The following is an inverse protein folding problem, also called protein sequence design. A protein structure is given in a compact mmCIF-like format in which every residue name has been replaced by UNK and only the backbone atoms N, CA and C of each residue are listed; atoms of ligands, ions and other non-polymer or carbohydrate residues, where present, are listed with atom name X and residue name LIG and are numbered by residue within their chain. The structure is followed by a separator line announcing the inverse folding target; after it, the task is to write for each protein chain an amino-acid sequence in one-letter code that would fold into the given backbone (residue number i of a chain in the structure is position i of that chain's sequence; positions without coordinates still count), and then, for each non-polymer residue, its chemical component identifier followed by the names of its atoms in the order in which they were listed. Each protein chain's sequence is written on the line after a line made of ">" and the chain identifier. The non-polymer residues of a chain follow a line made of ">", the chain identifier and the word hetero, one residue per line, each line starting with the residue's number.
data_IF_102231075383
#
_entry.id   IF_102231075383
#
_cell.length_a   1.000
_cell.length_b   1.000
_cell.length_c   1.000
_cell.angle_alpha   90.00
_cell.angle_beta   90.00
_cell.angle_gamma   90.00
#
_symmetry.space_group_name_H-M   'P 1'
#
loop_
_entity.id
_entity.type
_entity.pdbx_description
1 polymer ?
#
# COMPACT_ATOMS: atom_id res chain seq x y z
N UNK A 1 10.25 10.10 -71.35
CA UNK A 1 10.91 10.53 -69.36
C UNK A 1 9.88 11.70 -68.43
N UNK A 2 9.67 10.88 -67.95
CA UNK A 2 8.51 11.64 -67.09
C UNK A 2 9.16 12.30 -65.46
N UNK A 3 9.05 13.50 -65.61
CA UNK A 3 9.73 14.22 -64.59
C UNK A 3 9.00 14.34 -63.21
N UNK A 4 8.87 13.35 -62.50
CA UNK A 4 8.79 12.97 -61.01
C UNK A 4 8.83 14.39 -60.25
N UNK A 5 8.38 15.73 -60.17
CA UNK A 5 7.86 16.89 -59.41
C UNK A 5 7.99 16.54 -58.03
N UNK A 6 8.78 16.01 -57.18
CA UNK A 6 8.37 15.94 -55.77
C UNK A 6 7.94 17.33 -55.21
N UNK A 7 6.64 17.44 -55.17
CA UNK A 7 6.27 18.19 -53.99
C UNK A 7 6.37 18.04 -52.77
N UNK A 8 7.57 18.97 -52.16
CA UNK A 8 7.98 19.00 -50.93
C UNK A 8 6.63 20.26 -50.22
N UNK A 9 6.80 19.73 -49.26
CA UNK A 9 5.04 20.24 -48.61
C UNK A 9 5.69 21.41 -48.04
N UNK A 10 5.35 22.62 -48.47
CA UNK A 10 5.55 23.48 -48.38
C UNK A 10 4.38 23.83 -47.11
N UNK A 11 4.91 24.57 -45.72
CA UNK A 11 3.97 24.41 -44.58
C UNK A 11 3.00 25.18 -45.44
N UNK A 12 1.77 24.57 -45.49
CA UNK A 12 0.67 25.08 -45.99
C UNK A 12 -0.01 26.36 -45.34
N UNK A 13 -0.39 26.79 -46.29
CA UNK A 13 -0.96 28.32 -46.23
C UNK A 13 -1.96 28.11 -44.63
N UNK A 14 -3.02 26.78 -44.47
CA UNK A 14 -3.70 27.04 -43.71
C UNK A 14 -2.98 26.83 -42.04
N UNK A 15 -1.83 26.34 -42.08
CA UNK A 15 -0.64 26.23 -40.75
C UNK A 15 -0.80 27.45 -40.31
N UNK A 16 -0.36 28.39 -41.75
CA UNK A 16 0.11 29.77 -41.04
C UNK A 16 -1.23 30.80 -40.46
N UNK A 17 -2.45 30.83 -41.27
CA UNK A 17 -3.67 30.86 -40.71
C UNK A 17 -4.12 30.84 -39.46
N UNK A 18 -3.87 29.59 -39.51
CA UNK A 18 -4.29 28.87 -37.75
C UNK A 18 -3.38 29.51 -36.89
N UNK A 19 -2.24 29.44 -36.86
CA UNK A 19 -1.17 29.67 -35.79
C UNK A 19 -1.42 31.34 -35.81
N UNK A 20 -1.50 32.18 -36.85
CA UNK A 20 -2.29 33.80 -36.77
C UNK A 20 -3.31 33.56 -36.29
N UNK A 21 -4.26 32.70 -36.24
CA UNK A 21 -5.62 33.06 -35.40
C UNK A 21 -5.51 32.83 -34.20
N UNK A 22 -4.83 31.90 -33.57
CA UNK A 22 -4.63 31.62 -32.40
C UNK A 22 -3.83 32.71 -31.74
N UNK A 23 -3.09 32.85 -32.08
CA UNK A 23 -2.13 34.22 -31.43
C UNK A 23 -3.29 35.37 -31.77
N UNK A 24 -4.09 35.69 -32.08
CA UNK A 24 -5.00 36.87 -32.13
C UNK A 24 -5.95 36.63 -31.08
N UNK A 25 -6.38 35.09 -30.92
CA UNK A 25 -7.62 34.53 -29.83
C UNK A 25 -6.67 35.43 -28.18
N UNK A 26 -5.13 34.88 -28.45
CA UNK A 26 -4.44 35.20 -27.44
C UNK A 26 -4.60 36.06 -26.60
N UNK A 27 -4.05 37.15 -27.76
CA UNK A 27 -4.54 38.60 -27.56
C UNK A 27 -5.66 39.28 -27.22
N UNK A 28 -6.56 38.75 -27.56
CA UNK A 28 -7.88 39.12 -26.97
C UNK A 28 -7.99 38.74 -25.63
N UNK A 29 -7.12 37.92 -24.90
CA UNK A 29 -7.56 36.93 -23.49
C UNK A 29 -9.03 36.12 -23.45
N UNK A 30 -9.26 35.58 -24.56
CA UNK A 30 -10.55 35.46 -24.59
C UNK A 30 -10.42 33.85 -25.24
N UNK A 31 -11.09 32.73 -24.99
CA UNK A 31 -11.26 31.83 -25.80
C UNK A 31 -9.59 31.09 -26.02
N UNK A 32 -9.08 31.36 -24.90
CA UNK A 32 -7.75 30.17 -24.93
C UNK A 32 -7.58 28.84 -25.51
N UNK A 33 -9.01 28.38 -24.89
CA UNK A 33 -9.16 26.80 -25.56
C UNK A 33 -9.64 26.35 -26.63
N UNK A 34 -10.03 27.83 -27.56
CA UNK A 34 -10.12 27.78 -28.78
C UNK A 34 -8.88 27.48 -29.67
N UNK A 35 -8.15 28.34 -29.04
CA UNK A 35 -6.11 28.57 -29.39
C UNK A 35 -5.90 27.45 -29.06
N UNK A 36 -5.89 26.79 -28.01
CA UNK A 36 -5.18 25.12 -28.04
C UNK A 36 -5.85 24.14 -29.13
N UNK A 37 -7.14 23.97 -29.02
CA UNK A 37 -8.10 23.46 -30.03
C UNK A 37 -6.86 23.15 -31.61
N UNK A 38 -7.07 24.36 -31.80
CA UNK A 38 -6.09 24.90 -33.66
C UNK A 38 -4.72 24.54 -33.20
N UNK A 39 -4.07 24.71 -32.28
CA UNK A 39 -2.51 23.92 -31.76
C UNK A 39 -2.49 22.25 -32.26
N UNK A 40 -3.22 21.55 -31.11
CA UNK A 40 -3.57 20.39 -31.26
C UNK A 40 -4.08 19.73 -31.90
N UNK A 41 -5.12 19.87 -32.95
CA UNK A 41 -5.45 20.25 -34.88
C UNK A 41 -4.07 19.83 -35.30
N UNK A 42 -3.42 21.14 -35.67
CA UNK A 42 -2.37 21.12 -36.90
C UNK A 42 -1.19 19.81 -36.36
N UNK A 43 -1.42 19.54 -34.73
CA UNK A 43 -0.29 18.59 -34.48
C UNK A 43 -0.45 17.00 -35.07
N UNK A 44 -1.86 16.82 -35.52
CA UNK A 44 -2.07 15.39 -35.98
C UNK A 44 -2.08 15.50 -37.44
N UNK A 45 -1.41 16.23 -38.15
CA UNK A 45 -0.36 15.96 -39.49
C UNK A 45 0.96 15.98 -38.66
N UNK A 46 1.78 14.79 -38.84
CA UNK A 46 2.75 14.04 -38.61
C UNK A 46 4.02 15.59 -39.01
N UNK A 47 4.04 16.15 -39.98
CA UNK A 47 4.67 17.10 -40.39
C UNK A 47 4.82 18.32 -39.97
N UNK A 48 3.36 18.56 -39.18
CA UNK A 48 3.57 19.63 -37.74
C UNK A 48 4.33 19.43 -36.66
N UNK A 49 4.85 18.00 -36.68
CA UNK A 49 5.13 17.56 -34.91
C UNK A 49 6.55 18.37 -34.52
N UNK A 50 7.42 18.83 -35.23
CA UNK A 50 8.80 19.02 -35.15
C UNK A 50 8.43 20.63 -35.35
N UNK A 51 7.39 21.50 -35.64
CA UNK A 51 7.58 22.86 -35.47
C UNK A 51 7.32 23.26 -33.82
N UNK A 52 8.26 24.22 -33.27
CA UNK A 52 8.34 24.68 -32.12
C UNK A 52 7.57 25.92 -31.43
N UNK A 53 7.33 26.31 -32.92
CA UNK A 53 6.03 27.56 -32.58
C UNK A 53 4.78 27.22 -32.47
N UNK A 54 4.42 25.47 -33.12
CA UNK A 54 3.22 25.31 -32.56
C UNK A 54 2.62 24.99 -31.05
N UNK A 55 3.71 24.25 -30.90
CA UNK A 55 4.29 24.30 -29.09
C UNK A 55 4.28 24.87 -28.49
N UNK A 56 4.67 26.41 -28.44
CA UNK A 56 4.88 27.46 -28.16
C UNK A 56 3.82 28.23 -27.88
N UNK A 57 2.88 28.15 -28.90
CA UNK A 57 1.56 28.60 -28.93
C UNK A 57 0.44 28.07 -28.20
N UNK A 58 0.51 26.45 -27.97
CA UNK A 58 -0.40 25.69 -27.01
C UNK A 58 0.24 25.90 -26.25
N UNK A 59 1.15 26.01 -25.71
CA UNK A 59 1.83 26.68 -24.06
C UNK A 59 1.01 27.68 -23.01
N UNK A 60 1.16 28.81 -24.18
CA UNK A 60 0.54 30.02 -23.96
C UNK A 60 -1.18 29.84 -23.77
N UNK A 61 -1.71 28.80 -24.36
CA UNK A 61 -2.87 28.59 -24.98
C UNK A 61 -3.00 28.13 -23.28
N UNK A 62 -2.18 26.96 -22.65
CA UNK A 62 -2.73 26.31 -21.23
C UNK A 62 -2.54 27.40 -20.26
N UNK A 63 -1.67 28.04 -20.76
CA UNK A 63 -1.16 28.93 -19.57
C UNK A 63 -1.89 29.92 -19.09
N UNK A 64 -3.08 30.58 -20.15
CA UNK A 64 -3.55 31.25 -19.97
C UNK A 64 -5.28 30.92 -19.54
N UNK A 65 -5.55 29.45 -20.26
CA UNK A 65 -6.93 28.69 -19.50
C UNK A 65 -6.19 28.57 -17.79
N UNK A 66 -5.09 27.99 -17.21
CA UNK A 66 -4.62 27.99 -16.01
C UNK A 66 -4.39 29.17 -15.16
N UNK A 67 -4.46 30.37 -15.72
CA UNK A 67 -4.32 31.50 -15.15
C UNK A 67 -5.78 32.25 -15.15
N UNK A 68 -6.50 32.34 -15.48
CA UNK A 68 -7.91 32.65 -15.40
C UNK A 68 -8.38 31.73 -14.25
N UNK A 69 -8.61 30.08 -14.42
CA UNK A 69 -9.20 29.30 -13.48
C UNK A 69 -8.51 29.45 -12.00
N UNK A 70 -7.25 29.50 -12.28
CA UNK A 70 -6.44 30.15 -10.83
C UNK A 70 -6.95 31.61 -10.07
N UNK A 71 -6.94 32.52 -11.12
CA UNK A 71 -7.60 33.64 -10.58
C UNK A 71 -8.78 33.30 -9.71
N UNK A 72 -10.20 32.65 -10.45
CA UNK A 72 -11.18 32.64 -9.56
C UNK A 72 -10.99 31.79 -8.70
N UNK A 73 -10.27 30.67 -8.34
CA UNK A 73 -10.09 29.68 -7.24
C UNK A 73 -9.60 31.20 -6.17
N UNK A 74 -8.72 31.85 -6.67
CA UNK A 74 -8.15 32.87 -5.66
C UNK A 74 -9.07 33.63 -5.18
N UNK A 75 -9.76 34.19 -5.88
CA UNK A 75 -11.21 35.05 -5.72
C UNK A 75 -12.55 34.26 -5.14
N UNK A 76 -12.07 32.99 -4.71
CA UNK A 76 -12.97 32.03 -3.94
C UNK A 76 -14.37 32.17 -4.61
N UNK A 77 -14.38 31.82 -6.05
CA UNK A 77 -15.54 31.74 -6.85
C UNK A 77 -15.53 30.27 -7.37
N UNK A 78 -16.74 29.71 -7.68
CA UNK A 78 -17.31 28.51 -7.42
C UNK A 78 -16.37 27.54 -9.15
N UNK A 79 -15.56 27.02 -9.04
CA UNK A 79 -14.61 26.49 -10.11
C UNK A 79 -14.47 24.72 -9.89
N UNK A 80 -14.37 23.77 -10.56
CA UNK A 80 -13.78 22.61 -10.96
C UNK A 80 -12.32 22.43 -10.43
N UNK A 81 -12.22 22.11 -9.45
CA UNK A 81 -10.79 22.13 -8.95
C UNK A 81 -9.89 20.58 -10.08
N UNK A 82 -11.21 19.93 -10.31
CA UNK A 82 -10.58 19.00 -11.02
C UNK A 82 -9.84 19.20 -12.21
N UNK A 83 -10.72 20.61 -12.84
CA UNK A 83 -9.96 21.16 -14.29
C UNK A 83 -8.93 21.74 -14.12
N UNK A 84 -8.73 22.91 -12.75
CA UNK A 84 -7.61 23.33 -12.40
C UNK A 84 -6.25 22.21 -12.32
N UNK A 85 -6.55 21.20 -11.97
CA UNK A 85 -5.07 20.14 -11.98
C UNK A 85 -5.02 19.58 -13.28
N UNK A 86 -5.85 19.26 -13.84
CA UNK A 86 -5.68 19.25 -15.09
C UNK A 86 -5.12 19.66 -16.35
N UNK A 87 -5.47 20.72 -16.33
CA UNK A 87 -4.36 22.32 -16.64
C UNK A 87 -2.80 21.97 -16.28
N UNK A 88 -2.91 21.96 -14.65
CA UNK A 88 -1.78 22.20 -14.76
C UNK A 88 -0.71 21.29 -15.09
N UNK A 89 -1.18 19.62 -15.01
CA UNK A 89 -0.25 18.73 -15.90
C UNK A 89 -0.25 18.74 -16.95
N UNK A 90 -1.42 18.93 -17.83
CA UNK A 90 -1.18 19.83 -19.38
C UNK A 90 -0.02 20.41 -19.37
N UNK A 91 -0.16 21.60 -18.44
CA UNK A 91 0.95 22.38 -18.85
C UNK A 91 2.74 22.16 -18.74
N UNK A 92 2.60 21.01 -17.51
CA UNK A 92 4.07 20.32 -17.52
C UNK A 92 4.46 19.56 -18.72
N UNK A 93 3.60 18.70 -19.90
CA UNK A 93 3.22 18.11 -20.73
C UNK A 93 3.75 18.77 -21.98
N UNK A 94 3.34 20.04 -22.10
CA UNK A 94 3.50 20.89 -23.00
C UNK A 94 4.91 21.18 -23.36
N UNK A 95 5.14 22.12 -21.99
CA UNK A 95 6.15 22.89 -21.46
C UNK A 95 7.52 21.67 -22.00
N UNK A 96 7.50 20.25 -21.78
CA UNK A 96 8.61 18.95 -21.88
C UNK A 96 8.63 19.24 -22.85
N UNK A 97 7.64 18.60 -24.30
CA UNK A 97 7.17 18.64 -25.38
C UNK A 97 8.02 19.72 -26.16
N UNK A 98 7.71 21.12 -25.66
CA UNK A 98 8.20 22.28 -26.27
C UNK A 98 10.01 22.22 -26.34
N UNK A 99 10.58 21.63 -25.01
CA UNK A 99 11.92 21.91 -24.34
C UNK A 99 12.39 20.83 -25.18
N UNK A 100 11.53 19.93 -25.76
CA UNK A 100 12.22 18.64 -26.44
C UNK A 100 12.88 18.79 -27.70
N UNK A 101 11.85 20.52 -28.51
CA UNK A 101 12.18 20.42 -29.69
C UNK A 101 12.74 21.94 -29.48
N UNK A 102 13.16 22.99 -28.45
CA UNK A 102 13.88 23.89 -28.25
C UNK A 102 15.51 23.62 -28.36
N UNK A 103 15.39 22.15 -27.57
CA UNK A 103 16.65 21.85 -27.32
C UNK A 103 17.70 21.41 -28.39
N UNK A 104 16.75 21.37 -29.52
CA UNK A 104 17.94 20.50 -30.99
C UNK A 104 18.54 21.64 -31.80
N UNK A 105 19.62 21.29 -32.09
CA UNK A 105 20.79 22.00 -32.55
C UNK A 105 19.90 22.85 -34.40
N UNK A 106 20.86 23.67 -33.87
CA UNK A 106 20.46 24.52 -35.43
C UNK A 106 21.09 23.96 -36.66
N UNK A 107 21.17 24.39 -37.58
CA UNK A 107 22.23 23.96 -38.94
C UNK A 107 23.19 24.05 -38.69
N UNK A 108 23.60 24.94 -38.13
CA UNK A 108 25.19 24.62 -37.29
C UNK A 108 25.96 24.51 -36.48
N UNK A 109 24.35 23.22 -36.08
CA UNK A 109 25.21 22.50 -34.59
C UNK A 109 24.82 23.19 -33.17
N UNK A 110 24.34 24.22 -33.01
CA UNK A 110 24.21 25.34 -32.09
C UNK A 110 23.02 25.06 -31.18
N UNK A 111 23.28 24.93 -30.09
CA UNK A 111 21.82 25.11 -29.04
C UNK A 111 21.48 26.15 -28.48
N UNK A 112 20.73 26.66 -29.06
CA UNK A 112 20.18 28.06 -27.96
C UNK A 112 18.85 28.18 -28.22
N UNK A 113 18.42 27.52 -26.67
CA UNK A 113 17.25 27.31 -26.11
C UNK A 113 16.26 29.13 -25.82
N UNK A 114 15.01 28.92 -26.73
CA UNK A 114 14.44 30.44 -26.77
C UNK A 114 13.69 30.09 -25.64
N UNK A 115 12.93 28.92 -25.09
CA UNK A 115 12.06 28.96 -23.76
C UNK A 115 12.20 28.29 -22.94
N UNK A 116 13.61 27.65 -23.05
CA UNK A 116 13.69 26.65 -21.28
C UNK A 116 13.52 27.40 -19.92
N UNK A 117 14.42 28.61 -20.44
CA UNK A 117 14.69 29.07 -19.05
C UNK A 117 13.31 29.91 -17.87
N UNK A 118 12.76 30.33 -18.72
CA UNK A 118 11.37 30.99 -18.53
C UNK A 118 9.95 29.82 -18.19
N UNK A 119 10.19 28.77 -18.83
CA UNK A 119 9.50 27.73 -18.41
C UNK A 119 9.68 26.94 -17.46
N UNK A 120 10.94 27.04 -17.28
CA UNK A 120 10.96 26.44 -15.74
C UNK A 120 11.35 26.80 -15.11
N UNK A 121 10.88 28.25 -14.64
CA UNK A 121 11.14 29.30 -14.00
C UNK A 121 9.53 29.17 -13.41
N UNK A 122 8.65 29.31 -14.48
CA UNK A 122 7.29 29.34 -14.34
C UNK A 122 6.64 27.94 -13.82
N UNK A 123 7.15 27.29 -14.51
CA UNK A 123 6.63 25.73 -13.88
C UNK A 123 6.93 25.50 -12.77
N UNK A 124 8.12 25.54 -11.69
CA UNK A 124 8.85 25.75 -10.78
C UNK A 124 7.60 26.19 -9.75
N UNK A 125 7.15 27.31 -9.81
CA UNK A 125 5.74 27.85 -9.20
C UNK A 125 4.83 27.20 -9.16
N UNK A 126 4.38 26.47 -10.53
CA UNK A 126 2.98 25.53 -10.46
C UNK A 126 3.40 24.30 -9.46
N UNK A 127 4.37 23.59 -9.89
CA UNK A 127 4.49 22.37 -9.23
C UNK A 127 3.78 21.96 -8.47
N UNK A 128 4.08 22.31 -7.19
CA UNK A 128 3.52 22.01 -5.40
C UNK A 128 1.78 21.96 -6.20
N UNK A 129 1.41 22.21 -7.33
CA UNK A 129 -0.15 21.66 -7.57
C UNK A 129 0.01 20.08 -7.68
N UNK A 130 1.11 19.61 -8.60
CA UNK A 130 1.05 18.53 -8.99
C UNK A 130 0.68 17.31 -7.70
N UNK A 131 1.30 17.65 -6.55
CA UNK A 131 1.25 17.32 -5.45
C UNK A 131 0.14 17.35 -4.86
N UNK A 132 -0.48 18.13 -4.79
CA UNK A 132 -1.67 18.98 -4.23
C UNK A 132 -3.25 18.58 -5.00
N UNK A 133 -3.07 17.93 -6.24
CA UNK A 133 -4.06 17.35 -7.16
C UNK A 133 -3.85 16.00 -6.87
N UNK A 134 -2.72 14.90 -6.41
CA UNK A 134 -2.83 13.48 -5.84
C UNK A 134 -3.30 13.82 -4.75
N UNK A 135 -3.17 14.58 -3.83
CA UNK A 135 -3.63 14.37 -2.48
C UNK A 135 -5.24 14.54 -2.67
N UNK A 136 -5.36 15.66 -3.15
CA UNK A 136 -6.71 15.89 -4.16
C UNK A 136 -7.98 14.70 -4.80
N UNK A 137 -7.32 13.74 -5.54
CA UNK A 137 -7.48 12.81 -5.84
C UNK A 137 -7.61 11.53 -4.93
N UNK A 138 -6.78 11.42 -4.24
CA UNK A 138 -6.48 10.22 -2.93
C UNK A 138 -8.09 10.31 -2.29
N UNK A 139 -8.24 11.49 -1.84
CA UNK A 139 -9.55 12.19 -1.35
C UNK A 139 -10.51 12.07 -1.74
N UNK A 140 -11.04 11.85 -3.27
CA UNK A 140 -12.03 11.51 -4.16
C UNK A 140 -11.91 9.71 -4.48
N UNK A 141 -11.55 8.99 -3.66
CA UNK A 141 -10.85 7.75 -3.98
C UNK A 141 -10.44 8.01 -5.49
N UNK A 142 -9.80 8.59 -6.01
CA UNK A 142 -9.68 8.64 -7.72
C UNK A 142 -7.78 8.08 -8.15
N UNK A 143 -7.87 6.79 -7.54
CA UNK A 143 -6.41 6.53 -7.63
C UNK A 143 -5.48 6.23 -8.24
N UNK A 144 -6.14 6.17 -9.79
CA UNK A 144 -5.67 6.29 -11.12
C UNK A 144 -5.41 7.99 -11.21
N UNK A 145 -5.94 8.93 -11.24
CA UNK A 145 -5.29 10.51 -11.11
C UNK A 145 -4.19 10.63 -10.39
N UNK A 146 -4.71 10.10 -9.15
CA UNK A 146 -3.62 10.49 -7.79
C UNK A 146 -1.99 10.17 -8.21
N UNK A 147 -2.13 8.93 -8.81
CA UNK A 147 -1.07 7.80 -9.18
C UNK A 147 -0.30 8.93 -10.35
N UNK A 148 -1.18 9.32 -11.21
CA UNK A 148 -0.48 10.11 -12.30
C UNK A 148 0.19 11.28 -11.85
N UNK A 149 -0.44 11.83 -11.49
CA UNK A 149 0.05 13.66 -10.46
C UNK A 149 1.03 13.24 -9.48
N UNK A 150 0.92 11.95 -8.76
CA UNK A 150 2.06 11.69 -8.13
C UNK A 150 3.69 11.56 -9.08
N UNK A 151 3.38 10.63 -10.36
CA UNK A 151 4.48 10.07 -11.33
C UNK A 151 4.79 11.86 -11.55
N UNK A 152 4.00 12.80 -12.52
CA UNK A 152 4.21 14.03 -12.52
C UNK A 152 5.00 15.05 -11.99
N UNK A 153 4.88 14.78 -10.87
CA UNK A 153 5.65 15.59 -9.79
C UNK A 153 7.15 14.85 -9.66
N UNK A 154 6.75 13.52 -9.36
CA UNK A 154 8.50 13.09 -9.55
C UNK A 154 9.19 13.10 -10.72
N UNK A 155 8.31 12.95 -11.71
CA UNK A 155 8.79 12.89 -13.14
C UNK A 155 10.08 14.32 -13.51
N UNK A 156 9.19 15.61 -12.94
CA UNK A 156 10.01 16.64 -12.93
C UNK A 156 11.64 16.60 -12.72
N UNK A 157 12.10 15.79 -11.93
CA UNK A 157 13.46 15.34 -11.38
C UNK A 157 14.30 14.68 -12.61
N UNK A 158 14.05 14.25 -13.75
CA UNK A 158 13.94 13.78 -14.44
C UNK A 158 14.06 14.27 -15.87
N UNK A 159 13.37 15.66 -15.84
CA UNK A 159 13.02 16.33 -17.15
C UNK A 159 14.21 16.88 -17.15
N UNK A 160 14.79 16.95 -18.75
CA UNK A 160 16.17 17.82 -18.95
C UNK A 160 15.47 19.20 -18.81
N UNK A 161 14.43 19.43 -18.97
CA UNK A 161 13.62 20.87 -18.99
C UNK A 161 14.31 21.66 -17.20
N UNK A 162 14.25 20.84 -16.14
CA UNK A 162 14.02 21.30 -14.60
C UNK A 162 15.67 20.82 -14.15
N UNK A 163 16.54 20.54 -15.18
CA UNK A 163 17.96 20.04 -15.02
C UNK A 163 18.85 20.67 -13.80
N UNK A 164 18.74 22.12 -13.77
CA UNK A 164 19.29 23.03 -12.86
C UNK A 164 18.46 23.19 -11.87
N UNK A 165 17.61 22.53 -11.31
CA UNK A 165 17.10 22.93 -9.99
C UNK A 165 17.27 21.53 -9.42
N UNK A 166 18.13 20.64 -9.47
CA UNK A 166 18.63 19.55 -8.89
C UNK A 166 17.62 18.73 -8.33
N UNK A 167 16.30 18.54 -8.63
CA UNK A 167 15.06 18.38 -7.60
C UNK A 167 15.19 16.95 -6.98
N UNK A 168 15.90 15.84 -7.83
CA UNK A 168 16.69 14.57 -7.20
C UNK A 168 17.35 14.62 -5.93
N UNK A 169 17.83 15.65 -5.41
CA UNK A 169 18.71 16.06 -4.07
C UNK A 169 18.02 17.31 -3.36
N UNK A 170 17.32 18.09 -3.74
CA UNK A 170 17.19 19.07 -2.80
C UNK A 170 15.41 19.29 -2.40
N UNK A 171 14.73 18.35 -3.50
CA UNK A 171 13.17 18.27 -2.97
C UNK A 171 13.25 17.48 -1.70
N UNK A 172 12.51 18.19 -0.57
CA UNK A 172 12.40 16.99 0.30
C UNK A 172 10.57 16.63 0.10
N UNK A 173 9.82 16.72 -0.52
CA UNK A 173 8.50 16.53 -0.54
C UNK A 173 8.58 15.27 -1.92
N UNK A 174 9.28 14.49 -2.54
CA UNK A 174 9.95 13.71 -3.18
C UNK A 174 9.27 12.61 -2.67
N UNK A 175 9.98 12.18 -1.55
CA UNK A 175 9.12 10.70 -0.58
C UNK A 175 7.75 11.02 -0.26
N UNK A 176 7.13 12.26 0.12
CA UNK A 176 5.71 11.88 0.52
C UNK A 176 5.22 12.29 -0.89
N UNK A 177 5.56 12.54 -2.30
CA UNK A 177 4.65 12.15 -3.36
C UNK A 177 5.18 10.46 -3.98
N UNK A 178 6.32 9.96 -3.51
CA UNK A 178 6.71 8.22 -3.96
C UNK A 178 5.65 7.63 -2.77
N UNK A 179 5.41 7.69 -1.93
CA UNK A 179 4.94 7.41 -0.67
C UNK A 179 2.94 7.50 -1.36
N UNK A 180 2.46 8.80 -2.04
CA UNK A 180 1.10 8.93 -2.47
C UNK A 180 0.76 8.02 -3.62
N UNK A 181 2.37 7.87 -4.24
CA UNK A 181 2.38 6.53 -5.51
C UNK A 181 2.05 5.66 -5.30
N UNK A 182 3.16 4.88 -4.21
CA UNK A 182 2.53 3.69 -3.69
C UNK A 182 1.54 3.39 -3.40
N UNK A 183 0.59 4.08 -2.20
CA UNK A 183 -0.22 4.14 -1.43
C UNK A 183 -1.74 4.19 -2.85
N UNK A 184 -1.79 4.56 -3.68
CA UNK A 184 -2.35 4.94 -4.86
C UNK A 184 -2.60 3.51 -5.66
N UNK A 185 -1.42 3.07 -5.90
CA UNK A 185 -1.31 1.72 -6.39
C UNK A 185 -1.38 0.58 -6.19
N UNK A 186 -1.61 0.53 -4.25
CA UNK A 186 -1.97 -0.25 -3.75
C UNK A 186 -2.98 -0.32 -3.78
N UNK A 187 -4.45 0.39 -3.66
CA UNK A 187 -5.39 1.37 -3.83
C UNK A 187 -6.00 0.53 -4.74
N UNK A 188 -5.35 0.72 -6.00
CA UNK A 188 -5.26 0.37 -7.57
C UNK A 188 -5.49 -1.39 -7.66
N UNK A 189 -4.96 -2.06 -6.50
CA UNK A 189 -4.58 -3.52 -6.56
C UNK A 189 -3.69 -3.61 -7.88
N UNK A 190 -2.80 -2.88 -7.98
CA UNK A 190 -1.62 -2.98 -8.86
C UNK A 190 -0.27 -3.21 -7.96
N UNK A 191 0.28 -4.17 -7.91
CA UNK A 191 1.52 -5.05 -7.43
C UNK A 191 2.69 -4.48 -7.44
N UNK A 192 2.74 -4.23 -8.97
CA UNK A 192 4.28 -3.72 -9.72
C UNK A 192 3.77 -2.38 -9.58
N UNK A 193 3.32 -1.51 -9.97
CA UNK A 193 3.02 0.08 -9.64
C UNK A 193 3.38 0.01 -7.74
N UNK A 194 2.76 -0.33 -7.63
CA UNK A 194 3.29 -0.44 -5.75
C UNK A 194 4.27 -0.36 -5.15
N UNK A 195 5.18 -1.50 -5.78
CA UNK A 195 6.34 -1.43 -5.74
C UNK A 195 7.30 -0.36 -6.65
N UNK A 196 6.70 -0.16 -7.53
CA UNK A 196 8.00 1.06 -8.45
C UNK A 196 8.41 2.07 -7.45
N UNK A 197 8.11 2.74 -6.71
CA UNK A 197 8.85 3.88 -5.97
C UNK A 197 9.33 3.59 -4.38
N UNK A 198 9.06 2.11 -4.12
CA UNK A 198 9.47 1.88 -3.10
C UNK A 198 10.65 2.34 -2.06
N UNK A 199 12.01 2.49 -3.08
CA UNK A 199 12.83 2.78 -2.18
C UNK A 199 13.06 4.55 -1.77
N UNK A 200 12.27 5.16 -2.36
CA UNK A 200 12.26 6.65 -2.77
C UNK A 200 10.96 7.12 -1.38
N UNK A 201 9.72 6.22 -1.40
CA UNK A 201 8.92 6.16 -0.32
C UNK A 201 9.13 5.74 1.07
N UNK A 202 10.36 5.10 1.32
CA UNK A 202 10.64 4.36 2.30
C UNK A 202 11.27 5.52 3.05
N UNK A 203 12.37 7.06 2.18
CA UNK A 203 12.67 7.56 2.81
C UNK A 203 11.57 8.93 3.53
N UNK A 204 10.05 8.31 3.64
CA UNK A 204 9.39 8.85 4.43
C UNK A 204 9.28 8.35 5.38
N UNK A 205 10.25 8.58 6.66
CA UNK A 205 10.08 7.99 8.07
C UNK A 205 8.71 8.14 8.61
N UNK A 206 8.02 9.10 8.79
CA UNK A 206 6.91 9.04 9.14
C UNK A 206 5.64 8.20 8.36
N UNK A 207 5.86 7.67 7.09
CA UNK A 207 5.10 6.83 6.00
C UNK A 207 5.48 5.36 6.25
N UNK A 208 6.79 5.36 6.82
CA UNK A 208 7.33 3.81 6.74
C UNK A 208 6.47 2.63 6.72
N UNK A 209 5.87 2.31 7.99
CA UNK A 209 5.31 1.37 8.18
C UNK A 209 3.80 1.39 7.24
N UNK A 210 3.10 2.16 6.95
CA UNK A 210 2.15 1.90 5.91
C UNK A 210 2.89 1.64 4.53
N UNK A 211 4.06 1.98 4.11
CA UNK A 211 4.76 1.34 3.04
C UNK A 211 5.17 0.46 3.18
N UNK A 212 6.01 -0.29 4.30
CA UNK A 212 6.12 -1.73 4.47
C UNK A 212 4.86 -2.62 4.38
N UNK A 213 3.71 -2.17 5.10
CA UNK A 213 2.32 -2.67 4.77
C UNK A 213 1.96 -3.38 3.23
N UNK A 214 2.16 -2.06 2.19
CA UNK A 214 1.83 -1.70 0.98
C UNK A 214 2.33 -2.60 0.22
N UNK A 215 4.09 -2.58 0.35
CA UNK A 215 4.87 -3.41 0.00
C UNK A 215 4.72 -4.77 0.19
N UNK A 216 3.98 -5.22 1.56
CA UNK A 216 4.01 -6.53 2.06
C UNK A 216 3.02 -7.42 0.72
N UNK A 217 2.12 -6.47 0.96
CA UNK A 217 0.72 -7.07 0.14
C UNK A 217 0.76 -6.88 -1.49
N UNK A 218 1.66 -6.19 -2.22
CA UNK A 218 2.02 -6.50 -3.31
C UNK A 218 3.09 -7.53 -3.34
N UNK A 219 4.30 -7.68 -2.71
CA UNK A 219 4.85 -8.83 -3.15
C UNK A 219 3.75 -10.17 -2.60
N UNK A 220 2.87 -10.08 -1.82
CA UNK A 220 1.90 -11.46 -1.56
C UNK A 220 1.20 -11.69 -2.79
N UNK A 221 0.92 -10.50 -3.45
CA UNK A 221 -0.08 -11.06 -4.60
C UNK A 221 1.06 -11.00 -5.77
N UNK A 222 2.32 -10.88 -6.04
CA UNK A 222 2.76 -11.31 -6.87
C UNK A 222 3.73 -12.69 -6.69
N UNK A 223 3.17 -13.20 -5.34
CA UNK A 223 3.57 -14.74 -4.50
C UNK A 223 5.21 -15.03 -4.64
N UNK A 224 5.92 -13.82 -4.21
CA UNK A 224 7.14 -13.34 -3.77
C UNK A 224 6.90 -13.67 -1.99
N UNK A 225 6.84 -15.01 -2.02
CA UNK A 225 6.78 -15.57 -0.62
C UNK A 225 8.20 -14.94 0.04
N UNK A 226 9.75 -14.89 -0.47
CA UNK A 226 10.35 -14.32 0.19
C UNK A 226 11.19 -13.79 0.20
N UNK A 227 10.46 -12.50 -0.91
CA UNK A 227 10.04 -10.69 -0.28
C UNK A 227 9.15 -10.67 0.50
N UNK A 228 8.56 -11.53 0.15
CA UNK A 228 7.22 -10.44 1.26
C UNK A 228 7.36 -11.02 2.92
N UNK A 229 8.27 -11.70 3.20
CA UNK A 229 8.84 -12.45 4.74
C UNK A 229 9.67 -11.62 4.91
N UNK A 230 10.80 -11.33 4.26
CA UNK A 230 11.27 -10.31 4.71
C UNK A 230 11.07 -8.58 5.29
N UNK A 231 9.79 -8.47 4.41
CA UNK A 231 9.13 -7.26 4.28
C UNK A 231 7.94 -7.43 5.83
N UNK A 232 7.96 -8.64 6.27
CA UNK A 232 6.93 -8.80 7.46
C UNK A 232 8.22 -8.33 8.14
N UNK A 233 9.24 -9.09 8.56
CA UNK A 233 10.08 -8.95 9.45
C UNK A 233 10.85 -7.91 9.39
N UNK A 234 11.03 -6.91 8.45
CA UNK A 234 11.74 -5.57 8.68
C UNK A 234 10.24 -4.88 8.95
N UNK A 235 9.01 -4.62 9.06
CA UNK A 235 8.35 -3.92 9.71
C UNK A 235 8.15 -4.06 10.76
N UNK A 236 7.89 -5.37 11.40
CA UNK A 236 8.01 -5.94 13.14
C UNK A 236 9.32 -5.43 13.45
N UNK A 237 10.21 -5.77 13.02
CA UNK A 237 11.31 -5.52 13.40
C UNK A 237 11.57 -3.81 14.41
N UNK A 238 10.90 -3.06 13.36
CA UNK A 238 10.41 -1.35 13.45
C UNK A 238 9.71 -1.25 14.41
N UNK A 239 8.33 -2.18 14.71
CA UNK A 239 7.25 -1.83 15.40
C UNK A 239 6.70 -3.27 15.65
N UNK A 240 7.09 -4.21 16.38
CA UNK A 240 7.14 -5.46 16.90
C UNK A 240 5.38 -5.58 17.86
N UNK A 241 4.65 -4.34 18.40
CA UNK A 241 3.38 -4.12 18.56
C UNK A 241 2.66 -3.78 17.37
N UNK A 242 2.63 -3.55 15.81
CA UNK A 242 2.04 -3.07 14.93
C UNK A 242 1.03 -4.25 14.54
N UNK A 243 -0.12 -3.86 14.19
CA UNK A 243 -1.09 -5.10 14.15
C UNK A 243 -1.60 -5.53 12.86
N UNK A 244 -0.45 -5.18 11.88
CA UNK A 244 -0.36 -5.63 10.71
C UNK A 244 0.47 -6.86 10.36
N UNK A 245 2.21 -6.86 10.85
CA UNK A 245 3.25 -7.59 11.14
C UNK A 245 3.07 -8.67 11.95
N UNK A 246 2.65 -8.47 13.09
CA UNK A 246 2.87 -9.33 13.88
C UNK A 246 1.85 -10.85 13.74
N UNK A 247 0.40 -11.01 13.67
CA UNK A 247 -0.18 -11.62 13.05
C UNK A 247 -0.04 -12.31 12.00
N UNK A 248 0.39 -12.31 10.89
CA UNK A 248 0.83 -12.41 9.50
C UNK A 248 2.42 -13.16 9.89
N UNK A 249 3.33 -12.99 10.70
CA UNK A 249 4.53 -13.69 11.07
C UNK A 249 3.73 -14.77 12.09
N UNK A 250 3.00 -14.83 12.57
CA UNK A 250 2.64 -15.94 13.78
C UNK A 250 2.15 -16.58 12.74
N UNK A 251 1.02 -16.36 11.80
CA UNK A 251 0.02 -17.16 11.04
C UNK A 251 1.30 -18.03 9.92
N UNK A 252 1.91 -17.23 9.55
CA UNK A 252 3.28 -18.55 8.68
C UNK A 252 3.72 -18.91 9.41
N UNK A 253 4.75 -18.65 10.93
CA UNK A 253 5.57 -19.53 11.53
C UNK A 253 4.79 -20.44 11.97
N UNK A 254 3.75 -20.52 12.43
CA UNK A 254 2.17 -21.41 12.88
C UNK A 254 2.19 -22.39 11.68
N UNK A 255 1.79 -22.38 10.70
CA UNK A 255 1.49 -22.92 9.11
C UNK A 255 2.79 -23.82 8.89
N UNK A 256 3.95 -23.10 8.83
CA UNK A 256 5.21 -24.30 8.48
C UNK A 256 5.46 -24.70 9.89
N UNK A 257 5.65 -25.09 10.85
CA UNK A 257 5.53 -25.57 12.10
C UNK A 257 6.90 -25.19 13.14
N UNK A 258 7.39 -23.89 12.73
CA UNK A 258 8.45 -23.17 13.40
C UNK A 258 8.35 -22.62 14.33
N UNK A 259 7.89 -23.64 15.34
CA UNK A 259 7.49 -22.77 16.84
C UNK A 259 8.48 -21.68 17.34
N UNK A 260 10.11 -22.08 16.96
CA UNK A 260 10.83 -21.24 17.36
C UNK A 260 10.81 -19.94 17.14
N UNK A 261 10.90 -19.67 15.81
CA UNK A 261 10.27 -18.40 15.17
C UNK A 261 9.32 -17.87 15.46
N UNK A 262 8.03 -18.25 15.71
CA UNK A 262 7.07 -18.03 16.28
C UNK A 262 7.32 -17.51 17.94
N UNK A 263 7.85 -17.98 18.67
CA UNK A 263 8.57 -17.71 19.87
C UNK A 263 9.47 -16.83 20.10
N UNK A 264 10.08 -16.64 18.86
CA UNK A 264 10.81 -15.64 18.85
C UNK A 264 10.07 -14.21 18.37
N UNK A 265 9.40 -14.75 17.48
CA UNK A 265 8.49 -13.08 17.62
C UNK A 265 7.32 -12.42 18.54
N UNK A 266 6.89 -14.10 19.53
CA UNK A 266 6.56 -13.48 20.45
C UNK A 266 7.09 -12.70 21.48
N UNK A 267 8.02 -13.48 22.06
CA UNK A 267 9.12 -12.84 22.98
C UNK A 267 9.43 -11.40 22.76
N UNK A 268 9.50 -11.17 21.47
CA UNK A 268 10.19 -8.92 20.74
C UNK A 268 9.03 -8.34 21.22
N UNK A 269 7.45 -9.18 20.66
CA UNK A 269 6.18 -8.51 20.75
C UNK A 269 5.97 -7.79 22.56
N UNK A 270 6.12 -9.25 23.33
CA UNK A 270 6.23 -8.85 24.71
C UNK A 270 6.86 -8.32 25.58
N UNK A 271 8.44 -8.11 24.79
CA UNK A 271 9.52 -6.88 25.22
C UNK A 271 9.44 -5.52 24.61
N UNK A 272 8.16 -5.37 24.11
CA UNK A 272 7.78 -4.11 24.06
C UNK A 272 6.41 -3.76 24.47
N UNK A 273 5.18 -4.83 24.66
CA UNK A 273 4.08 -4.90 25.42
C UNK A 273 3.77 -6.14 26.49
N UNK A 274 4.82 -6.08 27.65
CA UNK A 274 4.35 -7.19 28.38
C UNK A 274 3.18 -7.40 28.84
N UNK A 275 2.17 -6.63 28.92
CA UNK A 275 1.11 -6.41 29.53
C UNK A 275 0.06 -7.41 28.60
N UNK A 276 0.59 -7.21 27.58
CA UNK A 276 -0.62 -7.96 25.93
C UNK A 276 -1.31 -9.35 26.19
N UNK A 277 -2.90 -9.15 26.63
CA UNK A 277 -3.14 -10.53 26.95
C UNK A 277 -3.16 -11.26 25.70
N UNK A 278 -3.30 -10.51 24.06
CA UNK A 278 -3.05 -10.96 23.27
C UNK A 278 -1.94 -11.68 22.44
N UNK A 279 -0.36 -10.96 23.10
CA UNK A 279 0.38 -11.71 23.00
C UNK A 279 0.81 -12.85 23.82
N UNK A 280 0.74 -12.79 25.23
CA UNK A 280 0.74 -13.69 26.33
C UNK A 280 0.02 -14.96 25.94
N UNK A 281 -1.25 -14.69 25.12
CA UNK A 281 -2.29 -15.60 24.68
C UNK A 281 -1.52 -16.68 23.71
N UNK A 282 -0.63 -16.06 22.34
CA UNK A 282 -0.14 -16.28 21.18
C UNK A 282 1.14 -17.23 22.21
N UNK A 283 1.71 -16.95 23.42
CA UNK A 283 2.94 -17.23 23.80
C UNK A 283 2.31 -18.69 24.04
N UNK A 284 1.44 -18.23 25.08
CA UNK A 284 0.76 -19.97 25.88
C UNK A 284 0.47 -20.68 24.15
N UNK A 285 0.09 -20.45 23.39
CA UNK A 285 -0.62 -21.21 22.05
C UNK A 285 0.70 -21.76 21.51
N UNK A 286 1.68 -21.15 21.07
CA UNK A 286 3.19 -21.43 20.68
C UNK A 286 4.20 -22.84 21.73
N UNK A 287 4.02 -22.38 23.08
CA UNK A 287 4.47 -23.31 23.97
C UNK A 287 3.46 -24.55 24.23
N UNK A 288 2.09 -24.37 23.76
CA UNK A 288 1.57 -26.00 23.66
C UNK A 288 2.01 -26.60 22.43
N UNK A 289 2.24 -25.80 21.58
CA UNK A 289 2.58 -26.58 20.03
C UNK A 289 4.33 -26.94 19.98
N UNK A 290 5.02 -26.55 21.00
CA UNK A 290 6.05 -27.16 21.14
C UNK A 290 6.27 -28.18 22.41
N UNK A 291 4.99 -28.63 22.74
CA UNK A 291 4.86 -29.59 23.83
C UNK A 291 5.12 -29.11 25.43
N UNK A 292 5.88 -27.95 25.39
CA UNK A 292 6.01 -27.02 26.50
C UNK A 292 5.39 -27.10 28.07
N UNK A 293 4.29 -27.86 28.06
CA UNK A 293 2.78 -27.93 28.64
C UNK A 293 3.05 -27.11 29.89
N UNK A 294 3.87 -27.43 31.10
CA UNK A 294 3.82 -27.04 31.74
C UNK A 294 3.76 -25.28 32.01
N UNK A 295 4.47 -24.61 30.95
CA UNK A 295 4.55 -23.69 30.99
C UNK A 295 3.74 -23.17 30.07
N UNK A 296 3.00 -23.61 29.26
CA UNK A 296 1.17 -23.54 28.34
C UNK A 296 0.56 -23.22 29.67
N UNK A 297 0.46 -23.94 30.72
CA UNK A 297 -0.54 -24.29 31.85
C UNK A 297 0.11 -22.78 32.43
N UNK A 298 0.95 -22.52 33.23
CA UNK A 298 1.43 -21.58 33.83
C UNK A 298 1.04 -20.32 33.05
N UNK A 299 1.06 -19.76 32.30
CA UNK A 299 0.66 -19.00 31.35
C UNK A 299 -0.59 -18.62 31.14
N UNK A 300 -1.13 -19.61 30.75
CA UNK A 300 -2.95 -19.84 30.43
C UNK A 300 -3.56 -19.19 32.12
N UNK A 301 -2.63 -20.03 33.27
CA UNK A 301 -3.66 -19.69 34.72
C UNK A 301 -3.39 -18.13 34.57
N UNK A 302 -2.15 -17.44 34.63
CA UNK A 302 -1.98 -15.81 34.58
C UNK A 302 -3.02 -15.29 33.71
N UNK A 303 -3.17 -15.65 32.46
CA UNK A 303 -4.07 -15.12 31.23
C UNK A 303 -5.71 -15.13 32.50
N UNK A 304 -5.41 -16.32 32.95
CA UNK A 304 -7.48 -16.53 33.79
C UNK A 304 -7.23 -15.60 34.91
N UNK A 305 -6.12 -15.73 35.30
CA UNK A 305 -5.87 -14.26 36.64
C UNK A 305 -6.50 -12.66 36.42
N UNK A 306 -5.98 -12.80 35.14
CA UNK A 306 -6.21 -11.07 34.26
C UNK A 306 -7.77 -11.39 34.24
N UNK A 307 -8.58 -11.92 33.16
CA UNK A 307 -9.53 -11.94 32.73
C UNK A 307 -10.13 -13.43 32.64
N UNK A 308 -10.84 -13.88 33.84
CA UNK A 308 -11.57 -15.17 33.70
C UNK A 308 -12.40 -15.75 32.90
N UNK A 309 -13.06 -14.64 31.78
CA UNK A 309 -14.51 -14.63 31.17
C UNK A 309 -13.81 -14.77 29.83
N UNK A 310 -12.44 -14.89 29.43
CA UNK A 310 -11.53 -15.50 28.32
C UNK A 310 -11.91 -16.69 28.01
N UNK A 311 -12.06 -17.44 26.75
CA UNK A 311 -12.48 -18.89 27.27
C UNK A 311 -11.12 -19.49 26.41
N UNK A 312 -10.52 -19.04 25.42
CA UNK A 312 -9.24 -19.80 24.99
C UNK A 312 -8.15 -20.00 25.92
N UNK A 313 -7.78 -19.47 26.66
CA UNK A 313 -6.83 -19.58 28.28
C UNK A 313 -7.17 -21.25 28.70
N UNK A 314 -8.47 -21.08 29.03
CA UNK A 314 -9.02 -22.65 29.47
C UNK A 314 -8.71 -23.61 28.42
N UNK A 315 -8.82 -23.41 27.47
CA UNK A 315 -8.38 -24.58 26.20
C UNK A 315 -7.30 -24.69 26.08
N UNK A 316 -6.58 -23.80 26.33
CA UNK A 316 -5.22 -23.85 26.09
C UNK A 316 -4.69 -25.02 27.17
N UNK A 317 -4.84 -24.55 28.32
CA UNK A 317 -4.45 -25.31 29.49
C UNK A 317 -5.06 -26.68 30.27
N UNK A 318 -6.84 -26.69 29.63
CA UNK A 318 -7.07 -27.86 29.38
C UNK A 318 -6.47 -28.80 28.07
N UNK A 319 -6.56 -28.36 27.40
CA UNK A 319 -5.74 -29.49 26.14
C UNK A 319 -4.06 -29.96 26.37
N UNK A 320 -3.56 -28.95 27.24
CA UNK A 320 -1.99 -29.24 27.80
C UNK A 320 -1.91 -30.05 28.54
N UNK A 321 -3.14 -30.19 30.18
CA UNK A 321 -3.26 -31.07 30.70
C UNK A 321 -3.71 -32.88 29.73
N UNK A 322 -4.44 -32.48 29.14
CA UNK A 322 -4.60 -34.11 28.53
C UNK A 322 -3.60 -34.52 27.38
N UNK A 323 -2.93 -33.50 26.85
CA UNK A 323 -1.57 -34.27 26.05
C UNK A 323 -0.60 -34.51 27.00
N UNK A 324 -0.69 -34.26 28.22
CA UNK A 324 0.52 -33.93 29.89
C UNK A 324 -0.35 -36.26 29.73
N UNK A 325 -1.56 -36.35 30.48
CA UNK A 325 -1.89 -37.59 30.41
C UNK A 325 -1.87 -38.43 29.19
N UNK A 326 -1.71 -38.10 27.88
CA UNK A 326 -1.88 -39.01 26.99
C UNK A 326 -0.07 -39.27 26.43
N UNK A 327 0.93 -39.12 27.37
CA UNK A 327 2.35 -39.13 27.59
C UNK A 327 2.67 -39.90 28.48
N UNK A 328 1.64 -40.66 29.37
CA UNK A 328 2.28 -41.32 30.67
C UNK A 328 1.44 -42.74 29.80
N UNK A 329 1.85 -44.04 30.17
CA UNK A 329 1.68 -44.88 30.39
C UNK A 329 0.68 -45.86 30.90
N UNK A 330 -0.39 -46.17 30.32
CA UNK A 330 -2.19 -46.61 30.83
C UNK A 330 -1.88 -47.43 32.32
N UNK A 331 -0.94 -48.31 32.16
CA UNK A 331 -1.27 -49.40 33.09
C UNK A 331 -0.13 -49.21 34.13
N UNK A 332 0.84 -48.47 33.99
CA UNK A 332 2.31 -48.62 35.09
C UNK A 332 1.58 -47.24 35.55
N UNK A 333 1.11 -46.48 35.16
CA UNK A 333 1.02 -44.55 36.12
C UNK A 333 -0.38 -44.50 35.38
N UNK A 334 -1.50 -45.58 35.65
CA UNK A 334 -2.64 -45.30 35.78
C UNK A 334 -2.71 -43.98 36.98
N UNK A 335 -2.83 -43.99 38.14
CA UNK A 335 -3.09 -43.32 39.44
C UNK A 335 -2.69 -42.04 38.90
N UNK A 336 -1.10 -41.52 38.19
CA UNK A 336 -0.61 -40.37 37.73
C UNK A 336 -1.65 -40.13 36.80
N UNK A 337 -1.90 -40.53 35.99
CA UNK A 337 -2.78 -40.40 34.27
C UNK A 337 -4.20 -39.98 35.18
N UNK A 338 -5.16 -40.75 36.28
CA UNK A 338 -6.23 -40.43 36.69
C UNK A 338 -6.02 -38.45 37.19
N UNK A 339 -4.60 -38.55 38.30
CA UNK A 339 -4.56 -37.56 38.81
C UNK A 339 -4.66 -35.75 37.26
N UNK A 340 -4.03 -36.05 36.56
CA UNK A 340 -3.63 -35.33 35.49
C UNK A 340 -5.43 -34.90 34.94
N UNK A 341 -5.95 -35.83 34.71
CA UNK A 341 -6.82 -35.75 33.86
C UNK A 341 -8.16 -34.83 34.77
N UNK A 342 -8.05 -35.19 36.37
CA UNK A 342 -8.64 -34.39 37.39
C UNK A 342 -8.52 -32.51 37.36
N UNK A 343 -6.87 -32.84 36.89
CA UNK A 343 -6.94 -31.24 36.73
C UNK A 343 -7.13 -30.43 35.30
N UNK A 344 -7.00 -31.65 34.69
CA UNK A 344 -7.41 -30.79 32.95
C UNK A 344 -9.28 -30.72 33.27
N UNK A 345 -9.81 -31.60 33.76
CA UNK A 345 -11.66 -31.66 33.79
C UNK A 345 -11.75 -29.70 34.25
N UNK A 346 -11.75 -28.90 35.26
CA UNK A 346 -12.12 -27.72 35.71
C UNK A 346 -12.37 -26.79 34.33
N UNK A 347 -10.91 -26.62 33.83
CA UNK A 347 -10.44 -26.04 33.04
C UNK A 347 -11.80 -26.32 31.30
N UNK A 348 -11.74 -27.31 30.98
CA UNK A 348 -12.51 -27.71 29.93
C UNK A 348 -14.16 -27.74 30.22
N UNK A 349 -14.33 -28.12 31.66
CA UNK A 349 -15.67 -27.73 32.11
C UNK A 349 -16.19 -25.87 31.72
N UNK A 350 -15.03 -25.24 32.28
CA UNK A 350 -15.50 -23.84 32.44
C UNK A 350 -15.04 -23.22 31.12
N UNK A 351 -14.06 -23.92 29.71
CA UNK A 351 -14.04 -23.35 28.31
C UNK A 351 -15.39 -23.77 27.87
N UNK A 352 -16.22 -24.76 28.25
CA UNK A 352 -17.65 -25.06 27.81
C UNK A 352 -18.54 -24.20 27.77
N UNK A 353 -18.97 -23.49 29.38
CA UNK A 353 -19.33 -22.33 29.54
C UNK A 353 -19.02 -21.27 29.08
N UNK A 354 -17.93 -20.91 28.63
CA UNK A 354 -17.42 -19.95 27.97
C UNK A 354 -17.98 -20.10 26.41
N UNK A 355 -17.82 -21.12 26.02
CA UNK A 355 -17.67 -20.91 24.71
C UNK A 355 -18.63 -22.31 24.67
N UNK A 356 -19.89 -22.36 24.55
CA UNK A 356 -20.59 -23.40 24.24
C UNK A 356 -21.06 -23.79 22.38
N UNK A 357 -20.68 -23.36 22.06
CA UNK A 357 -21.12 -23.37 20.30
C UNK A 357 -19.73 -23.90 20.20
N UNK A 358 -18.88 -23.83 20.61
CA UNK A 358 -17.38 -24.50 20.59
C UNK A 358 -17.27 -26.47 20.39
N UNK A 359 -18.26 -26.31 20.21
CA UNK A 359 -18.43 -28.42 20.27
C UNK A 359 -17.60 -29.24 19.56
N UNK A 360 -16.94 -28.93 18.74
CA UNK A 360 -16.17 -29.99 18.51
C UNK A 360 -14.72 -29.87 18.64
N UNK A 361 -14.13 -28.41 19.12
CA UNK A 361 -12.67 -28.10 20.82
C UNK A 361 -13.11 -29.07 21.41
N UNK A 362 -14.14 -28.43 22.63
CA UNK A 362 -14.37 -29.29 23.82
C UNK A 362 -15.01 -30.65 23.63
N UNK A 363 -15.81 -30.74 23.41
CA UNK A 363 -16.71 -32.31 23.41
C UNK A 363 -15.87 -33.61 23.15
N UNK A 364 -14.41 -33.93 22.33
CA UNK A 364 -13.63 -34.83 22.25
C UNK A 364 -12.73 -34.64 23.30
N UNK A 365 -12.25 -33.69 23.66
CA UNK A 365 -11.12 -33.64 25.13
C UNK A 365 -12.07 -34.07 26.09
N UNK A 366 -13.48 -33.35 26.37
CA UNK A 366 -14.76 -33.52 27.70
C UNK A 366 -14.66 -35.41 27.95
N UNK A 367 -14.89 -35.42 26.27
CA UNK A 367 -15.29 -37.23 26.18
C UNK A 367 -14.44 -38.29 27.10
N UNK A 368 -12.77 -37.86 26.58
CA UNK A 368 -11.63 -38.22 27.03
C UNK A 368 -11.53 -38.60 28.34
N UNK A 369 -11.98 -36.76 28.55
CA UNK A 369 -11.33 -36.59 30.65
C UNK A 369 -12.10 -37.56 30.98
N UNK A 370 -14.22 -37.52 30.57
CA UNK A 370 -15.19 -38.25 31.85
C UNK A 370 -14.79 -39.63 31.23
N UNK A 371 -14.80 -40.23 29.98
CA UNK A 371 -14.13 -41.92 30.16
C UNK A 371 -13.38 -42.14 31.82
N UNK A 372 -12.00 -41.53 31.00
CA UNK A 372 -10.83 -41.78 32.38
C UNK A 372 -11.07 -41.43 33.73
N UNK A 373 -12.01 -40.81 33.89
CA UNK A 373 -12.68 -40.60 35.55
C UNK A 373 -13.60 -41.29 35.96
N UNK A 374 -14.06 -41.95 35.04
CA UNK A 374 -15.22 -43.17 35.07
C UNK A 374 -16.27 -42.38 35.37
N UNK A 375 -16.99 -40.76 34.89
CA UNK A 375 -17.94 -40.09 35.19
C UNK A 375 -19.07 -40.89 34.11
N UNK A 376 -19.72 -41.42 34.18
CA UNK A 376 -20.85 -42.05 33.32
C UNK A 376 -21.80 -41.13 32.72
N UNK A 377 -22.94 -40.89 33.57
CA UNK A 377 -24.08 -39.69 33.05
C UNK A 377 -23.02 -38.82 32.16
N UNK A 378 -22.20 -37.66 33.17
CA UNK A 378 -21.57 -36.64 31.87
C UNK A 378 -20.68 -37.54 30.37
N UNK A 379 -20.32 -38.69 30.42
CA UNK A 379 -19.52 -39.29 29.38
C UNK A 379 -20.73 -39.74 28.44
N UNK A 380 -22.31 -40.31 29.03
CA UNK A 380 -23.02 -40.56 28.08
C UNK A 380 -23.50 -39.29 27.19
N UNK A 381 -23.83 -37.92 27.90
CA UNK A 381 -23.77 -36.87 27.90
C UNK A 381 -23.63 -36.50 26.36
N UNK A 382 -21.69 -36.10 26.60
CA UNK A 382 -20.95 -36.19 25.44
C UNK A 382 -21.01 -37.25 24.42
N UNK A 383 -21.19 -38.27 24.71
CA UNK A 383 -21.22 -39.28 23.55
C UNK A 383 -22.17 -39.30 22.32
N UNK A 384 -23.61 -39.00 23.20
CA UNK A 384 -24.44 -38.70 22.11
C UNK A 384 -24.06 -37.55 21.42
N UNK A 385 -23.77 -36.16 22.11
CA UNK A 385 -24.04 -35.10 21.30
C UNK A 385 -22.86 -35.22 20.21
N UNK A 386 -21.20 -36.16 20.55
CA UNK A 386 -20.58 -36.44 19.41
C UNK A 386 -21.11 -36.96 18.21
N UNK A 387 -21.87 -37.89 18.24
CA UNK A 387 -22.59 -38.47 17.63
C UNK A 387 -23.67 -37.60 16.46
N UNK A 388 -24.14 -36.98 16.92
CA UNK A 388 -25.10 -35.50 16.48
C UNK A 388 -23.71 -34.82 15.13
N UNK A 389 -22.87 -34.58 15.91
CA UNK A 389 -22.22 -34.18 14.93
C UNK A 389 -21.18 -34.12 14.04
N UNK A 390 -21.01 -36.17 13.48
CA UNK A 390 -20.63 -36.52 12.76
C UNK A 390 -21.41 -36.10 11.63
#
# INVERSE_FOLDING_TARGET
>A
MLLLLMLLPCPSAAQKKEMSQARTILKSKKGADQAERLMTGLLKDSANRENKRIYAIWYESVLMQYQAVNEKLYMKQKQDTAQFFELTRRLFSVAEALDSLDMRPDKKGRVDPEYRADNAEQLMKFRPNLLNACIYFVRKSDFQRAYQFSEAYMDCARQPLFAGYHLDSIDTRMPEAAYWATYSAYRMSDPVLTLRHRHLALRDTSKTEFTLQYMAEARRLLKDDSLYMETLRLGFSRNPTNTYFFPRLMDYYTAHGDNEAALGVVNRALEADGSSTLYLFAKSTVLFNMGRYDECIALSDSLISMNDSLPDPYYNAGTAYLNKALKLHPLRQKKQMRQVYQKARPYMERYRQLAPDQQRKWGPVLYRIYLNLNMGRQFDEIDQLLKTLR
#
